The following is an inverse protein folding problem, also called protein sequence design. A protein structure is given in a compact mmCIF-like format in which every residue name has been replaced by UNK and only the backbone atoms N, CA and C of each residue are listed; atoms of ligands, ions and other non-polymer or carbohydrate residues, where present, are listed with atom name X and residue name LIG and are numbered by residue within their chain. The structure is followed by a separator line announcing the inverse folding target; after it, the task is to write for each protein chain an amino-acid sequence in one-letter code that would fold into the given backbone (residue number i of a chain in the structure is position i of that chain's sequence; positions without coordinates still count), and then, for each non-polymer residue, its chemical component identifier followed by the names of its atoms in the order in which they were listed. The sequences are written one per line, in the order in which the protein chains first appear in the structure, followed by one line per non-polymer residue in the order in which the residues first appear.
data_IF_850860958865
#
_entry.id   IF_850860958865
#
_cell.length_a   1.000
_cell.length_b   1.000
_cell.length_c   1.000
_cell.angle_alpha   90.00
_cell.angle_beta   90.00
_cell.angle_gamma   90.00
#
_symmetry.space_group_name_H-M   'P 1'
#
loop_
_entity.id
_entity.type
_entity.pdbx_description
1 polymer ?
#
# COMPACT_ATOMS: atom_id res chain seq x y z
N UNK A 1 27.58 8.32 -40.57
CA UNK A 1 26.26 9.55 -40.42
C UNK A 1 24.90 9.01 -40.76
N UNK A 2 24.75 8.21 -41.77
CA UNK A 2 23.62 7.61 -42.09
C UNK A 2 23.18 6.16 -40.62
N UNK A 3 23.87 5.90 -40.05
CA UNK A 3 23.62 4.59 -39.26
C UNK A 3 22.99 5.15 -38.18
N UNK A 4 23.91 6.97 -37.79
CA UNK A 4 23.84 7.34 -36.31
C UNK A 4 21.81 7.77 -36.62
N UNK A 5 21.62 8.12 -37.63
CA UNK A 5 20.36 8.63 -37.50
C UNK A 5 19.21 7.89 -37.86
N UNK A 6 19.46 6.19 -38.31
CA UNK A 6 18.73 5.36 -38.49
C UNK A 6 18.29 4.68 -37.00
N UNK A 7 19.50 4.47 -35.95
CA UNK A 7 19.36 4.13 -34.24
C UNK A 7 18.60 5.51 -33.66
N UNK A 8 18.31 6.49 -34.31
CA UNK A 8 17.86 7.45 -33.41
C UNK A 8 16.42 7.59 -34.08
N UNK A 9 15.86 7.26 -34.85
CA UNK A 9 14.46 7.47 -35.46
C UNK A 9 14.36 5.78 -34.48
N UNK A 10 14.93 4.49 -34.62
CA UNK A 10 14.04 3.82 -34.15
C UNK A 10 14.18 3.71 -32.62
N UNK A 11 14.84 4.29 -32.03
CA UNK A 11 14.80 4.94 -30.63
C UNK A 11 13.70 5.51 -29.91
N UNK A 12 13.42 6.64 -30.98
CA UNK A 12 12.20 7.26 -30.72
C UNK A 12 10.85 6.50 -30.91
N UNK A 13 11.15 5.83 -32.05
CA UNK A 13 9.90 4.29 -31.95
C UNK A 13 9.73 3.71 -31.39
N UNK A 14 10.95 2.57 -30.42
CA UNK A 14 10.76 2.39 -29.54
C UNK A 14 10.10 3.05 -27.60
N UNK A 15 10.74 4.15 -27.74
CA UNK A 15 10.18 5.14 -26.95
C UNK A 15 8.36 5.41 -26.78
N UNK A 16 8.06 5.52 -28.29
CA UNK A 16 6.53 5.76 -28.60
C UNK A 16 5.91 4.49 -27.81
N UNK A 17 6.80 3.44 -28.26
CA UNK A 17 6.06 2.16 -28.41
C UNK A 17 5.81 2.04 -26.75
N UNK A 18 6.70 2.63 -25.63
CA UNK A 18 6.91 2.16 -24.65
C UNK A 18 7.64 1.31 -24.08
N UNK A 19 8.72 0.84 -25.12
CA UNK A 19 9.87 -0.15 -24.75
C UNK A 19 11.12 0.07 -24.26
N UNK A 20 11.20 1.70 -24.17
CA UNK A 20 12.43 2.35 -23.63
C UNK A 20 11.33 3.71 -22.77
N UNK A 21 12.24 4.10 -21.76
CA UNK A 21 11.82 5.31 -20.89
C UNK A 21 11.94 5.24 -19.53
N UNK A 22 11.84 6.01 -18.58
CA UNK A 22 11.71 5.92 -17.42
C UNK A 22 10.01 6.16 -16.87
N UNK A 23 9.49 5.46 -15.71
CA UNK A 23 8.43 5.50 -15.66
C UNK A 23 8.56 5.95 -14.21
N UNK A 24 7.03 6.64 -13.55
CA UNK A 24 7.53 7.17 -12.13
C UNK A 24 6.23 6.36 -11.71
N UNK A 25 6.44 5.72 -10.33
CA UNK A 25 5.26 4.95 -10.18
C UNK A 25 5.64 4.65 -8.28
N UNK A 26 4.32 5.36 -7.95
CA UNK A 26 3.66 5.50 -6.71
C UNK A 26 2.93 3.73 -6.14
N UNK A 27 4.00 4.07 -4.98
CA UNK A 27 3.41 3.17 -4.04
C UNK A 27 3.48 3.68 -2.18
N UNK A 28 2.81 2.71 -1.65
CA UNK A 28 1.92 2.85 -0.35
C UNK A 28 2.43 2.23 0.50
N UNK A 29 3.32 2.45 1.66
CA UNK A 29 3.84 2.08 3.21
C UNK A 29 4.38 0.31 2.64
N UNK A 30 3.57 -0.71 2.17
CA UNK A 30 4.06 -1.91 2.25
C UNK A 30 3.91 -2.26 0.81
N UNK A 31 3.41 -1.93 -0.05
CA UNK A 31 3.57 -1.98 -2.09
C UNK A 31 5.02 -1.28 -2.04
N UNK A 32 5.93 -1.20 -0.72
CA UNK A 32 6.87 0.18 -1.13
C UNK A 32 8.33 -1.17 -1.03
N UNK A 33 8.19 -2.39 -0.28
CA UNK A 33 9.15 -3.45 0.12
C UNK A 33 8.77 -4.56 -0.62
N UNK A 34 7.92 -5.84 -0.91
CA UNK A 34 7.95 -6.49 -1.55
C UNK A 34 7.25 -6.12 -3.04
N UNK A 35 6.12 -5.37 -3.04
CA UNK A 35 6.02 -5.41 -4.10
C UNK A 35 6.71 -4.71 -5.64
N UNK A 36 7.17 -3.54 -4.94
CA UNK A 36 8.15 -3.01 -6.22
C UNK A 36 9.66 -3.56 -6.01
N UNK A 37 10.10 -4.33 -5.15
CA UNK A 37 11.25 -5.21 -5.50
C UNK A 37 11.22 -6.19 -6.73
N UNK A 38 9.77 -6.75 -6.40
CA UNK A 38 9.39 -7.80 -7.49
C UNK A 38 8.91 -6.99 -8.67
N UNK A 39 8.32 -6.13 -8.46
CA UNK A 39 8.16 -5.13 -9.63
C UNK A 39 9.21 -4.50 -11.05
N UNK A 40 10.23 -4.23 -10.21
CA UNK A 40 11.80 -3.84 -10.21
C UNK A 40 12.22 -4.99 -11.32
N UNK A 41 12.59 -5.92 -10.37
CA UNK A 41 13.14 -7.64 -10.85
C UNK A 41 12.05 -7.97 -12.14
N UNK A 42 10.85 -8.09 -12.49
CA UNK A 42 10.25 -8.29 -13.44
C UNK A 42 10.44 -7.31 -14.70
N UNK A 43 10.42 -5.80 -14.50
CA UNK A 43 10.61 -4.99 -15.34
C UNK A 43 12.22 -5.00 -15.73
N UNK A 44 13.11 -5.39 -14.92
CA UNK A 44 14.49 -5.79 -15.33
C UNK A 44 14.55 -6.84 -16.21
N UNK A 45 13.86 -8.06 -15.90
CA UNK A 45 13.87 -8.93 -16.48
C UNK A 45 13.27 -9.01 -18.02
N UNK A 46 12.17 -8.60 -17.94
CA UNK A 46 11.09 -8.60 -19.29
C UNK A 46 11.06 -7.61 -20.20
N UNK A 47 11.05 -6.16 -19.26
CA UNK A 47 11.22 -4.88 -20.20
C UNK A 47 12.27 -4.03 -20.20
N UNK A 48 13.49 -5.01 -20.27
CA UNK A 48 14.97 -3.71 -19.96
C UNK A 48 15.46 -2.38 -20.45
N UNK A 49 14.58 -1.91 -21.16
CA UNK A 49 14.27 -1.02 -22.13
C UNK A 49 14.01 0.13 -20.86
N UNK A 50 12.62 -0.27 -19.99
CA UNK A 50 12.31 0.55 -18.86
C UNK A 50 13.08 0.69 -17.71
N UNK A 51 13.07 1.84 -17.10
CA UNK A 51 13.79 1.93 -16.09
C UNK A 51 12.00 2.44 -15.09
N UNK A 52 12.37 2.31 -13.99
CA UNK A 52 11.25 2.54 -13.06
C UNK A 52 11.52 3.23 -11.88
N UNK A 53 10.97 4.77 -11.81
CA UNK A 53 11.48 5.53 -10.42
C UNK A 53 10.42 5.50 -9.67
N UNK A 54 10.55 5.07 -8.19
CA UNK A 54 9.56 4.73 -7.01
C UNK A 54 9.33 5.63 -6.47
N UNK A 55 8.09 6.35 -5.80
CA UNK A 55 7.66 7.45 -5.18
C UNK A 55 7.28 6.91 -4.27
N UNK A 56 7.48 7.15 -3.10
CA UNK A 56 6.45 6.82 -1.70
C UNK A 56 5.65 7.63 -1.17
N UNK A 57 4.32 7.49 -0.98
CA UNK A 57 3.33 8.43 -0.17
C UNK A 57 2.45 7.71 0.30
N UNK A 58 1.21 8.86 0.71
CA UNK A 58 -0.09 8.33 1.01
C UNK A 58 -0.75 7.93 0.00
N UNK A 59 -1.88 6.81 0.41
CA UNK A 59 -3.02 6.78 -0.84
C UNK A 59 -2.90 8.08 -1.41
N UNK A 60 -3.68 9.14 -0.64
CA UNK A 60 -4.30 10.79 -1.43
C UNK A 60 -2.94 11.30 -2.06
N UNK A 61 -1.90 11.07 -1.36
CA UNK A 61 -0.99 11.91 -2.36
C UNK A 61 -0.26 11.33 -3.25
N UNK A 62 -0.36 10.20 -3.63
CA UNK A 62 -0.01 9.05 -4.94
C UNK A 62 -1.22 9.36 -5.32
N UNK A 63 -2.11 9.22 -5.40
CA UNK A 63 -3.56 9.42 -6.34
C UNK A 63 -3.54 10.63 -7.24
N UNK A 64 -3.27 11.77 -6.34
CA UNK A 64 -2.98 13.24 -6.39
C UNK A 64 -1.76 13.30 -7.41
N UNK A 65 -0.72 13.27 -7.31
CA UNK A 65 0.47 12.99 -8.27
C UNK A 65 0.10 12.32 -9.41
N UNK A 66 -0.70 11.01 -9.22
CA UNK A 66 -0.69 11.21 -10.37
C UNK A 66 -2.14 11.22 -11.70
N UNK A 67 -2.90 11.61 -10.67
CA UNK A 67 -3.85 13.24 -11.56
C UNK A 67 -3.20 14.05 -11.72
N UNK A 68 -1.97 14.96 -11.36
CA UNK A 68 -1.45 15.56 -12.19
C UNK A 68 -0.27 15.22 -12.91
N UNK A 69 0.50 14.01 -13.11
CA UNK A 69 0.79 13.51 -13.94
C UNK A 69 2.24 13.47 -13.76
N UNK A 70 2.47 13.74 -12.19
CA UNK A 70 3.81 13.85 -11.56
C UNK A 70 3.96 12.50 -11.71
N UNK A 71 3.02 11.41 -11.54
CA UNK A 71 3.24 9.46 -11.71
C UNK A 71 2.31 9.35 -12.69
N UNK A 72 3.45 7.90 -13.49
CA UNK A 72 2.14 7.88 -14.60
C UNK A 72 1.61 6.33 -14.41
N UNK A 73 2.22 5.95 -12.86
CA UNK A 73 1.23 5.04 -12.48
C UNK A 73 1.43 5.37 -10.58
N UNK A 74 0.06 4.68 -10.18
CA UNK A 74 -0.06 4.71 -8.88
C UNK A 74 -0.35 2.66 -7.93
N UNK A 75 -0.32 2.47 -7.28
CA UNK A 75 -0.24 1.54 -6.68
C UNK A 75 -0.86 2.05 -4.89
N UNK A 76 -2.25 1.45 -5.13
CA UNK A 76 -2.86 2.82 -3.50
C UNK A 76 -4.07 1.39 -2.84
N UNK A 77 -4.20 1.91 -1.76
CA UNK A 77 -5.51 1.30 -0.84
C UNK A 77 -7.24 1.43 -1.32
N UNK A 78 -7.87 0.55 -2.15
CA UNK A 78 -9.50 1.41 -2.22
C UNK A 78 -10.35 0.77 -0.82
N UNK A 79 -11.19 1.82 -0.91
CA UNK A 79 -11.61 3.02 -1.94
C UNK A 79 -10.28 4.26 -2.05
N UNK A 80 -10.09 4.92 -3.29
CA UNK A 80 -9.37 5.66 -2.95
C UNK A 80 -9.81 6.83 -2.09
N UNK A 81 -8.71 7.79 -1.56
CA UNK A 81 -9.82 8.98 -0.80
C UNK A 81 -9.50 9.87 -1.58
N UNK A 82 -10.38 11.04 -1.85
CA UNK A 82 -10.61 11.97 -2.53
C UNK A 82 -10.19 13.57 -0.96
N UNK A 83 -8.67 14.15 -1.79
CA UNK A 83 -8.71 15.27 -1.08
C UNK A 83 -10.01 15.78 -0.92
N UNK A 84 -10.46 16.30 0.26
CA UNK A 84 -12.00 16.88 0.55
C UNK A 84 -13.48 16.36 0.99
N UNK A 85 -13.23 14.95 0.35
CA UNK A 85 -14.26 14.26 0.89
C UNK A 85 -13.98 13.55 1.97
N UNK A 86 -15.27 13.68 3.01
CA UNK A 86 -15.21 12.98 4.26
C UNK A 86 -15.43 11.76 3.79
N UNK A 87 -14.49 11.09 4.68
CA UNK A 87 -15.10 9.25 4.46
C UNK A 87 -16.63 9.16 5.18
N UNK A 88 -17.53 9.07 4.30
CA UNK A 88 -18.70 8.67 4.47
C UNK A 88 -19.66 9.65 3.33
N UNK A 89 -20.15 8.30 2.89
CA UNK A 89 -21.57 8.77 1.79
C UNK A 89 -21.58 7.83 1.00
N UNK A 90 -21.97 6.51 1.08
CA UNK A 90 -22.84 6.28 -0.32
C UNK A 90 -23.59 7.35 -1.17
N UNK A 91 -22.92 7.75 -2.58
CA UNK A 91 -23.66 8.12 -2.82
C UNK A 91 -23.52 9.66 -4.22
N UNK A 92 -23.30 9.47 -5.29
CA UNK A 92 -23.76 10.90 -5.56
C UNK A 92 -22.44 11.91 -5.56
N UNK A 93 -21.39 11.97 -6.98
CA UNK A 93 -20.99 12.87 -7.50
C UNK A 93 -20.45 12.91 -8.88
N UNK A 94 -21.20 12.69 -10.05
CA UNK A 94 -21.24 12.95 -11.00
C UNK A 94 -19.95 14.34 -11.67
N UNK A 95 -18.85 13.76 -11.13
CA UNK A 95 -17.42 13.95 -12.25
C UNK A 95 -16.82 13.24 -12.42
N UNK A 96 -16.19 12.70 -13.52
CA UNK A 96 -16.13 11.30 -13.94
C UNK A 96 -14.63 11.69 -12.97
N UNK A 97 -14.74 9.97 -12.83
CA UNK A 97 -12.95 9.50 -12.36
C UNK A 97 -12.33 9.94 -13.14
N UNK A 98 -11.32 10.84 -12.72
CA UNK A 98 -9.95 11.02 -13.68
C UNK A 98 -8.90 9.91 -13.87
N UNK A 99 -9.10 9.06 -13.10
CA UNK A 99 -8.18 7.80 -12.94
C UNK A 99 -8.75 6.69 -13.52
N UNK A 100 -8.12 5.63 -14.68
CA UNK A 100 -8.30 4.00 -14.19
C UNK A 100 -8.44 3.43 -13.23
N UNK A 101 -8.94 2.90 -12.55
CA UNK A 101 -8.79 1.88 -11.82
C UNK A 101 -8.67 0.47 -11.80
N UNK A 102 -7.71 -0.01 -11.47
CA UNK A 102 -7.86 -1.66 -11.73
C UNK A 102 -7.31 -2.67 -10.21
N UNK A 103 -8.72 -3.07 -10.16
CA UNK A 103 -8.21 -3.93 -8.49
C UNK A 103 -7.50 -5.00 -8.16
N UNK A 104 -7.02 -5.78 -7.47
CA UNK A 104 -6.97 -7.25 -7.05
C UNK A 104 -5.43 -7.37 -7.42
N UNK A 105 -4.68 -6.33 -7.45
CA UNK A 105 -3.08 -6.73 -7.38
C UNK A 105 -2.33 -7.12 -6.11
N UNK A 106 -3.09 -6.65 -4.94
CA UNK A 106 -2.57 -7.44 -4.13
C UNK A 106 -3.73 -6.98 -2.99
N UNK A 107 -3.67 -7.73 -1.49
CA UNK A 107 -4.71 -7.28 -0.42
C UNK A 107 -3.46 -7.27 0.87
N UNK A 108 -3.79 -6.36 1.61
CA UNK A 108 -2.68 -5.68 2.61
C UNK A 108 -3.41 -6.55 3.91
N UNK A 109 -3.48 -7.69 4.31
CA UNK A 109 -4.23 -7.69 5.78
C UNK A 109 -3.52 -6.70 6.91
N UNK A 110 -3.99 -6.15 7.63
CA UNK A 110 -3.84 -5.32 8.86
C UNK A 110 -4.59 -5.98 10.18
N UNK A 111 -3.24 -6.06 11.12
CA UNK A 111 -3.09 -6.96 12.53
C UNK A 111 -2.99 -6.06 13.13
N UNK A 112 -2.47 -6.95 15.07
CA UNK A 112 -2.09 -6.30 16.15
C UNK A 112 -0.94 -6.26 15.80
N UNK A 113 -0.25 -5.38 15.96
CA UNK A 113 1.22 -5.28 16.23
C UNK A 113 1.21 -5.17 18.15
N UNK A 114 1.63 -6.11 18.96
CA UNK A 114 1.92 -5.89 20.39
C UNK A 114 3.25 -5.89 21.04
N UNK A 115 3.48 -5.36 22.07
CA UNK A 115 4.83 -5.87 22.88
C UNK A 115 4.47 -7.31 23.08
N UNK A 116 5.65 -7.77 22.63
CA UNK A 116 6.03 -9.17 22.67
C UNK A 116 5.94 -9.88 23.99
N UNK A 117 5.65 -8.77 25.31
CA UNK A 117 5.23 -9.28 26.58
C UNK A 117 4.18 -9.12 26.61
N UNK A 118 3.17 -8.69 26.29
CA UNK A 118 2.09 -9.00 26.27
C UNK A 118 1.65 -10.37 26.03
N UNK A 119 0.35 -10.94 26.68
CA UNK A 119 -0.09 -12.54 26.50
C UNK A 119 -0.63 -12.61 25.16
N UNK A 120 -1.48 -11.40 24.78
CA UNK A 120 -2.34 -11.76 23.30
C UNK A 120 -1.57 -11.39 22.21
N UNK A 121 0.47 -11.17 22.69
CA UNK A 121 0.87 -10.94 21.19
C UNK A 121 1.83 -12.55 20.77
N UNK A 122 1.08 -13.22 21.98
CA UNK A 122 1.61 -15.08 21.77
C UNK A 122 0.67 -15.67 21.18
N UNK A 123 -0.78 -15.45 20.72
CA UNK A 123 -1.81 -15.80 20.69
C UNK A 123 -2.13 -16.12 19.04
N UNK A 124 -2.58 -17.43 18.21
CA UNK A 124 -2.15 -17.52 16.93
C UNK A 124 -3.35 -16.77 16.35
N UNK A 125 -4.00 -16.50 16.94
CA UNK A 125 -5.17 -14.98 16.59
C UNK A 125 -5.83 -14.49 17.71
N UNK A 126 -6.73 -13.63 17.60
CA UNK A 126 -7.44 -12.91 18.58
C UNK A 126 -8.46 -11.92 17.49
N UNK A 127 -9.64 -11.91 18.51
CA UNK A 127 -10.71 -10.87 17.90
C UNK A 127 -10.50 -9.28 18.51
N UNK A 128 -11.32 -8.85 17.80
CA UNK A 128 -10.60 -6.83 17.52
C UNK A 128 -11.26 -6.76 19.21
N UNK A 129 -12.11 -7.53 19.88
CA UNK A 129 -12.78 -7.03 21.04
C UNK A 129 -11.70 -7.30 22.37
N UNK A 130 -10.91 -8.53 21.85
CA UNK A 130 -9.97 -8.95 22.87
C UNK A 130 -8.62 -8.09 23.03
N UNK A 131 -8.35 -6.74 22.15
CA UNK A 131 -8.12 -5.59 22.28
C UNK A 131 -8.73 -4.34 23.15
N UNK A 132 -9.83 -4.56 23.69
CA UNK A 132 -10.36 -3.30 24.68
C UNK A 132 -9.41 -2.73 25.33
N UNK A 133 -8.78 -3.69 26.45
CA UNK A 133 -7.94 -2.90 27.47
C UNK A 133 -6.83 -2.92 27.35
N UNK A 134 -6.34 -3.12 25.98
CA UNK A 134 -5.01 -3.16 25.41
C UNK A 134 -4.55 -1.08 25.28
N UNK A 135 -3.58 -0.55 25.95
CA UNK A 135 -3.23 0.89 25.30
C UNK A 135 -2.83 0.61 23.93
N UNK A 136 -3.03 1.86 23.09
CA UNK A 136 -2.91 1.61 21.58
C UNK A 136 -1.88 2.99 21.50
N UNK A 137 -1.12 3.08 20.33
CA UNK A 137 -0.61 4.01 19.58
C UNK A 137 -1.25 3.99 18.45
N UNK A 138 -2.26 4.92 17.97
CA UNK A 138 -3.13 5.10 16.27
C UNK A 138 -2.28 5.59 15.57
N UNK A 139 -1.91 5.61 14.43
CA UNK A 139 -1.37 6.30 13.74
C UNK A 139 -2.53 7.68 13.21
N UNK A 140 -1.35 9.20 13.57
CA UNK A 140 -2.51 9.85 13.26
C UNK A 140 -3.30 10.07 11.75
N UNK A 141 -4.62 10.95 11.50
CA UNK A 141 -4.90 10.50 10.66
C UNK A 141 -5.06 11.39 9.52
N UNK A 142 -3.74 12.85 9.34
CA UNK A 142 -3.22 13.65 9.03
C UNK A 142 -1.96 13.17 8.04
N UNK A 143 -1.44 11.79 8.47
CA UNK A 143 -0.25 11.45 7.86
C UNK A 143 -0.39 9.87 7.19
N UNK A 144 -1.53 8.89 7.98
CA UNK A 144 -1.70 7.54 7.30
C UNK A 144 -3.29 7.58 7.51
N UNK A 145 -3.67 8.60 6.43
CA UNK A 145 -5.33 8.78 6.47
C UNK A 145 -5.89 7.33 6.13
N UNK A 146 -5.67 6.46 5.82
CA UNK A 146 -6.26 5.24 5.16
C UNK A 146 -5.90 4.10 5.62
N UNK A 147 -4.90 4.40 6.77
CA UNK A 147 -4.86 3.45 7.84
C UNK A 147 -5.54 3.56 8.82
N UNK A 148 -5.00 4.26 9.56
CA UNK A 148 -5.89 5.04 10.89
C UNK A 148 -7.47 5.36 10.54
N UNK A 149 -8.11 5.62 9.63
CA UNK A 149 -9.33 5.71 9.47
C UNK A 149 -9.96 4.52 9.43
N UNK A 150 -9.23 3.41 8.58
CA UNK A 150 -9.91 1.94 8.80
C UNK A 150 -9.67 1.27 9.89
N UNK A 151 -8.45 1.54 10.74
CA UNK A 151 -8.24 1.22 11.98
C UNK A 151 -9.25 1.37 13.06
N UNK A 152 -9.88 2.65 13.16
CA UNK A 152 -10.90 3.46 13.98
C UNK A 152 -12.42 3.00 13.67
N UNK A 153 -12.37 2.60 12.08
CA UNK A 153 -13.39 2.14 11.94
C UNK A 153 -14.22 0.86 11.91
N UNK A 154 -12.89 0.24 11.74
CA UNK A 154 -12.46 -1.48 12.27
C UNK A 154 -13.18 -1.80 13.91
N UNK A 155 -12.71 -0.78 14.61
CA UNK A 155 -12.76 -0.57 16.23
C UNK A 155 -14.61 -0.35 16.64
N UNK A 156 -14.67 0.70 15.60
CA UNK A 156 -16.20 0.99 16.06
C UNK A 156 -17.25 0.29 15.29
N UNK A 157 -16.75 -0.84 14.25
CA UNK A 157 -17.63 -2.11 13.68
C UNK A 157 -17.63 -3.07 14.86
N UNK A 158 -16.78 -3.26 15.41
CA UNK A 158 -16.68 -4.35 16.87
C UNK A 158 -17.06 -4.07 17.77
N UNK A 159 -17.70 -2.37 18.17
CA UNK A 159 -18.38 -2.15 19.23
C UNK A 159 -17.02 -1.35 20.16
N UNK A 160 -15.82 -0.87 19.78
CA UNK A 160 -14.78 -0.77 20.87
C UNK A 160 -14.40 0.25 19.97
N UNK A 161 -13.80 1.43 21.53
CA UNK A 161 -13.25 2.20 21.58
C UNK A 161 -11.69 2.05 21.88
N UNK A 162 -10.75 2.28 20.94
CA UNK A 162 -9.01 1.99 21.11
C UNK A 162 -9.16 3.27 22.60
N UNK A 163 -8.17 2.43 23.17
CA UNK A 163 -7.76 3.33 24.47
C UNK A 163 -6.37 4.04 23.92
N UNK A 164 -6.64 5.27 22.73
CA UNK A 164 -5.43 6.11 23.04
C UNK A 164 -4.14 6.45 23.96
N UNK A 165 -3.31 6.13 23.78
CA UNK A 165 -2.17 6.58 24.45
C UNK A 165 -1.17 7.65 24.15
N UNK A 166 -1.40 7.37 22.54
CA UNK A 166 -0.49 8.53 21.95
C UNK A 166 -0.64 8.66 20.41
N UNK A 167 -0.34 9.40 19.60
CA UNK A 167 -0.67 9.53 18.19
C UNK A 167 1.04 9.43 17.70
N UNK A 168 1.16 9.19 16.91
CA UNK A 168 2.67 8.68 15.90
C UNK A 168 1.71 9.81 14.60
N UNK A 169 3.06 10.34 14.00
CA UNK A 169 3.12 10.78 12.65
C UNK A 169 3.25 9.82 11.49
N UNK A 170 3.90 8.43 11.96
CA UNK A 170 4.32 7.70 11.08
C UNK A 170 4.45 6.30 11.60
N UNK A 171 4.24 5.08 10.84
CA UNK A 171 4.21 3.90 11.20
C UNK A 171 5.00 3.25 12.16
N UNK A 172 6.56 3.72 11.43
CA UNK A 172 7.85 3.40 12.26
C UNK A 172 8.03 3.62 13.38
N UNK A 173 7.42 5.35 13.37
CA UNK A 173 7.15 5.77 14.90
C UNK A 173 6.67 4.35 15.66
N UNK A 174 5.04 4.32 15.48
CA UNK A 174 4.27 3.57 16.20
C UNK A 174 4.68 2.62 16.27
N UNK A 175 5.42 1.51 15.50
CA UNK A 175 6.23 0.30 15.96
C UNK A 175 7.05 0.54 16.89
N UNK A 176 7.95 1.77 16.07
CA UNK A 176 9.18 1.84 17.96
C UNK A 176 8.56 1.85 19.36
N UNK A 177 7.40 2.92 19.20
CA UNK A 177 6.95 2.80 20.38
C UNK A 177 6.13 1.59 21.14
N UNK A 178 5.57 0.99 20.04
CA UNK A 178 4.85 -0.81 20.39
C UNK A 178 6.31 -1.40 21.12
N UNK A 179 7.55 -1.50 20.78
CA UNK A 179 8.71 -2.33 20.94
C UNK A 179 9.36 -1.83 22.50
N UNK A 180 8.90 -0.61 22.80
CA UNK A 180 8.78 -0.21 24.40
C UNK A 180 8.27 -1.06 25.14
N UNK A 181 7.25 -1.58 24.85
CA UNK A 181 6.00 -2.23 25.92
C UNK A 181 4.94 -1.45 26.31
N UNK A 182 4.88 -0.24 25.82
CA UNK A 182 4.02 0.70 26.34
C UNK A 182 2.86 0.59 25.85
N UNK A 183 2.22 -0.05 24.38
CA UNK A 183 0.96 0.07 23.79
C UNK A 183 1.24 -0.52 22.40
N UNK A 184 0.27 -1.07 22.25
CA UNK A 184 -0.17 -1.95 20.57
C UNK A 184 -0.03 -0.66 19.75
N UNK A 185 -0.31 -1.45 18.27
CA UNK A 185 -0.79 -0.68 17.31
C UNK A 185 -1.47 -1.21 16.22
N UNK A 186 -2.25 -1.25 15.04
CA UNK A 186 -2.34 -2.23 14.03
C UNK A 186 -1.89 -1.16 13.12
N UNK A 187 -1.23 -2.86 12.02
CA UNK A 187 -0.05 -2.22 11.28
C UNK A 187 -0.16 -3.58 10.18
N UNK A 188 -0.08 -3.49 9.22
CA UNK A 188 -0.26 -4.33 8.24
C UNK A 188 1.12 -5.63 8.12
N UNK A 189 1.00 -6.64 8.03
CA UNK A 189 1.18 -7.78 8.45
C UNK A 189 2.63 -7.97 8.22
N UNK A 190 2.80 -7.49 6.41
CA UNK A 190 3.80 -7.88 5.79
C UNK A 190 5.14 -6.93 6.77
N UNK A 191 4.92 -6.16 7.75
CA UNK A 191 5.94 -5.44 8.63
C UNK A 191 6.50 -6.01 9.35
N UNK A 192 6.12 -7.16 9.70
CA UNK A 192 6.94 -8.16 10.50
C UNK A 192 8.26 -8.63 10.47
N UNK A 193 8.41 -8.20 8.95
CA UNK A 193 9.89 -8.68 8.42
C UNK A 193 10.66 -7.77 8.76
N UNK A 194 10.51 -6.34 8.88
CA UNK A 194 11.34 -5.20 8.83
C UNK A 194 11.29 -4.45 10.30
N UNK A 195 10.42 -5.19 11.54
CA UNK A 195 10.09 -4.30 12.17
C UNK A 195 11.34 -4.51 13.68
N UNK A 196 11.42 -3.79 14.52
CA UNK A 196 12.42 -3.93 15.75
C UNK A 196 11.79 -5.28 16.17
N UNK A 197 13.10 -6.01 16.81
CA UNK A 197 12.52 -7.29 18.28
C UNK A 197 11.51 -6.56 19.08
N UNK A 198 11.23 -7.93 19.63
CA UNK A 198 10.08 -7.97 20.80
C UNK A 198 8.28 -6.83 20.65
N UNK A 199 8.48 -7.01 19.32
CA UNK A 199 6.70 -7.31 18.82
C UNK A 199 6.05 -8.61 18.28
N UNK A 200 5.30 -8.62 18.72
CA UNK A 200 4.59 -10.11 18.34
C UNK A 200 3.06 -9.01 17.52
N UNK A 201 3.09 -10.12 15.80
CA UNK A 201 2.40 -9.70 14.94
C UNK A 201 0.63 -10.83 15.27
N UNK A 202 -0.06 -10.49 15.46
CA UNK A 202 -1.20 -11.40 15.68
C UNK A 202 -2.42 -10.85 15.31
N UNK A 203 -2.68 -12.00 14.25
CA UNK A 203 -4.13 -11.56 13.51
C UNK A 203 -4.99 -11.78 13.75
N UNK A 204 -6.07 -11.35 13.20
CA UNK A 204 -7.77 -11.29 13.29
C UNK A 204 -8.19 -12.26 12.74
N UNK A 205 -9.20 -13.31 13.67
CA UNK A 205 -9.63 -14.36 13.69
C UNK A 205 -11.30 -14.26 12.22
N UNK A 206 -11.94 -13.15 12.44
CA UNK A 206 -12.49 -12.72 11.38
C UNK A 206 -12.52 -11.14 10.69
N UNK A 207 -11.59 -11.11 10.23
CA UNK A 207 -10.65 -9.19 9.87
C UNK A 207 -12.30 -8.67 8.96
N UNK A 208 -12.53 -7.31 9.33
CA UNK A 208 -13.42 -6.82 8.40
C UNK A 208 -12.79 -6.19 7.24
N UNK A 209 -13.65 -6.08 5.96
CA UNK A 209 -13.06 -5.07 5.17
C UNK A 209 -12.17 -4.27 5.30
N UNK A 210 -12.65 -3.46 6.33
CA UNK A 210 -11.76 -2.18 6.79
C UNK A 210 -9.82 -2.83 6.83
N UNK A 211 -9.78 -4.10 7.83
CA UNK A 211 -8.78 -4.63 7.67
C UNK A 211 -8.08 -5.43 6.99
N UNK A 212 -8.48 -5.63 5.64
CA UNK A 212 -8.33 -6.31 4.32
C UNK A 212 -8.34 -5.47 3.32
N UNK A 213 -7.59 -4.12 3.43
CA UNK A 213 -7.76 -3.24 1.64
C UNK A 213 -6.99 -3.83 0.73
N UNK A 214 -8.38 -3.78 -0.33
CA UNK A 214 -7.16 -4.48 -1.55
C UNK A 214 -6.78 -3.20 -1.93
N UNK A 215 -5.69 -3.76 -3.06
CA UNK A 215 -4.78 -2.89 -3.80
C UNK A 215 -4.72 -2.69 -4.74
N UNK A 216 -5.67 -1.68 -5.78
CA UNK A 216 -5.24 -1.31 -6.45
C UNK A 216 -4.12 -0.71 -8.28
N UNK A 217 -3.69 -1.23 -8.59
CA UNK A 217 -3.49 0.04 -9.66
C UNK A 217 -4.52 1.23 -10.08
N UNK A 218 -3.90 2.47 -9.96
CA UNK A 218 -4.34 3.88 -10.87
C UNK A 218 -3.33 4.06 -12.15
N UNK A 219 -4.04 4.88 -13.15
CA UNK A 219 -3.25 5.74 -13.95
C UNK A 219 -4.89 6.55 -14.68
N UNK A 220 -3.91 7.31 -15.37
CA UNK A 220 -4.84 8.19 -16.27
C UNK A 220 -5.42 7.87 -17.55
N UNK A 221 -6.78 8.11 -18.06
CA UNK A 221 -7.37 7.03 -19.03
C UNK A 221 -6.80 7.14 -19.99
N UNK A 222 -5.46 7.94 -20.73
CA UNK A 222 -4.96 7.92 -21.42
C UNK A 222 -3.04 7.72 -21.33
N UNK A 223 -3.07 6.61 -20.64
CA UNK A 223 -1.89 5.95 -19.87
C UNK A 223 -0.51 6.01 -21.35
N UNK A 224 0.48 6.11 -20.86
CA UNK A 224 1.99 5.95 -21.60
C UNK A 224 2.03 4.35 -22.20
N UNK A 225 1.99 3.91 -22.85
CA UNK A 225 1.97 2.52 -23.47
C UNK A 225 2.84 1.72 -22.87
N UNK A 226 4.04 2.23 -22.06
CA UNK A 226 4.62 1.47 -21.03
C UNK A 226 3.78 0.41 -19.87
N UNK A 227 2.51 1.16 -19.41
CA UNK A 227 1.77 1.09 -18.00
C UNK A 227 1.02 -0.17 -18.22
N UNK A 228 0.33 0.12 -19.51
CA UNK A 228 -0.18 -1.79 -19.51
C UNK A 228 0.27 -2.61 -19.50
N UNK A 229 2.29 -2.37 -20.28
CA UNK A 229 3.04 -3.61 -19.83
C UNK A 229 3.60 -4.10 -18.92
N UNK A 230 3.81 -2.87 -17.69
CA UNK A 230 4.21 -2.65 -16.34
C UNK A 230 3.13 -3.94 -15.49
N UNK A 231 1.59 -2.68 -16.01
CA UNK A 231 0.45 -3.88 -15.60
C UNK A 231 0.27 -5.39 -15.90
N UNK A 232 0.51 -6.04 -17.04
CA UNK A 232 0.73 -6.56 -17.68
C UNK A 232 1.34 -7.91 -17.16
N UNK A 233 2.46 -7.64 -16.40
CA UNK A 233 4.14 -8.65 -15.98
C UNK A 233 3.19 -8.82 -14.23
N UNK A 234 2.02 -7.86 -13.95
CA UNK A 234 1.78 -8.05 -12.46
C UNK A 234 0.35 -9.33 -12.70
N UNK A 235 -0.45 -8.86 -13.64
CA UNK A 235 -1.85 -9.92 -13.93
C UNK A 235 -1.22 -11.40 -13.73
N UNK A 236 -0.53 -11.80 -14.70
CA UNK A 236 0.20 -13.18 -14.48
C UNK A 236 -0.17 -14.19 -13.24
N UNK A 237 0.11 -13.28 -11.99
CA UNK A 237 0.28 -14.06 -10.60
C UNK A 237 0.06 -13.47 -9.40
N UNK A 238 -1.30 -13.12 -9.58
CA UNK A 238 -2.70 -12.40 -8.90
C UNK A 238 -2.68 -12.87 -7.42
N UNK A 239 -2.06 -13.82 -6.85
CA UNK A 239 -2.14 -14.25 -5.60
C UNK A 239 -0.38 -14.12 -4.81
N UNK A 240 -0.34 -12.67 -4.64
CA UNK A 240 0.66 -12.47 -3.20
C UNK A 240 -0.70 -12.24 -2.54
N UNK A 241 -1.17 -13.40 -1.66
CA UNK A 241 -1.43 -13.41 -0.10
C UNK A 241 -0.04 -12.83 0.68
N UNK A 242 -0.35 -12.15 1.54
CA UNK A 242 0.75 -11.63 2.73
C UNK A 242 1.18 -12.93 3.32
N UNK A 243 1.13 -13.98 2.51
CA UNK A 243 1.38 -15.34 2.94
C UNK A 243 2.48 -16.24 2.12
N UNK A 244 3.85 -15.69 2.31
CA UNK A 244 4.45 -16.66 1.49
C UNK A 244 6.49 -16.19 2.48
N UNK A 245 6.68 -16.97 3.30
CA UNK A 245 8.35 -16.64 3.75
C UNK A 245 8.61 -17.37 2.57
N UNK A 246 10.28 -17.00 2.80
CA UNK A 246 10.99 -18.17 2.42
C UNK A 246 11.98 -18.25 4.03
N UNK A 247 12.24 -19.27 4.43
CA UNK A 247 13.15 -20.11 5.31
C UNK A 247 14.41 -20.03 4.85
N UNK A 248 15.20 -19.36 5.67
CA UNK A 248 16.33 -19.86 5.73
C UNK A 248 17.00 -19.77 7.37
#
# INVERSE_FOLDING_TARGET
MLDAQDAAVDRVRRIARGEEGTRRVGCVSLLAYDYPARLLRLTADRLPGLRLDLHQGTDTAVADLVRGGELDLGFVRVPVPRAGGAAGGAGGGTGEDDLVIRPGYASERIVAALPATRPLARADSIDLGELRDEPFVLPGARVLPGLAERAVAACREAGLEPRERARCDDLTSALAHTATGLAGTLAPEGLRHFSPPGIGYVPFRAPSHQLTPTVAAIHRPTPDPAIPRVLALLDGRAEVSSAASPGV
#
